data_IF_919900861417
#
_entry.id   IF_919900861417
#
_cell.length_a   1.000
_cell.length_b   1.000
_cell.length_c   1.000
_cell.angle_alpha   90.00
_cell.angle_beta   90.00
_cell.angle_gamma   90.00
#
_symmetry.space_group_name_H-M   'P 1'
#
loop_
_entity.id
_entity.type
_entity.pdbx_description
1 polymer ?
#
# COMPACT_ATOMS: atom_id res chain seq x y z
N UNK A 1 -14.21 -3.47 -9.43
CA UNK A 1 -14.35 -2.01 -8.90
C UNK A 1 -14.74 -1.23 -9.98
N UNK A 2 -15.90 0.05 -9.55
CA UNK A 2 -16.35 0.50 -10.56
C UNK A 2 -14.88 2.08 -11.21
N UNK A 3 -14.82 2.15 -12.26
CA UNK A 3 -14.28 3.40 -12.05
C UNK A 3 -14.26 4.80 -11.29
N UNK A 4 -15.76 4.98 -10.82
CA UNK A 4 -16.45 5.76 -10.24
C UNK A 4 -15.99 5.50 -9.03
N UNK A 5 -15.91 4.86 -8.67
CA UNK A 5 -15.16 4.43 -7.08
C UNK A 5 -13.70 4.27 -7.04
N UNK A 6 -13.38 4.22 -7.95
CA UNK A 6 -11.69 4.86 -8.20
C UNK A 6 -11.27 6.14 -7.88
N UNK A 7 -12.15 6.64 -9.15
CA UNK A 7 -12.03 8.41 -8.53
C UNK A 7 -12.24 8.67 -7.82
N UNK A 8 -13.39 8.32 -6.71
CA UNK A 8 -13.70 8.64 -5.62
C UNK A 8 -12.92 8.63 -4.44
N UNK A 9 -12.15 7.27 -4.68
CA UNK A 9 -10.86 6.77 -3.67
C UNK A 9 -9.61 7.71 -4.20
N UNK A 10 -9.13 8.33 -5.11
CA UNK A 10 -8.03 8.35 -5.48
C UNK A 10 -8.51 10.35 -4.64
N UNK A 11 -9.74 10.70 -5.08
CA UNK A 11 -10.34 12.02 -4.57
C UNK A 11 -9.88 12.09 -2.61
N UNK A 12 -10.35 10.84 -2.23
CA UNK A 12 -10.10 11.04 -0.62
C UNK A 12 -8.76 11.31 -0.30
N UNK A 13 -8.17 10.66 -1.26
CA UNK A 13 -6.60 10.34 -0.86
C UNK A 13 -5.94 11.73 -0.71
N UNK A 14 -5.92 12.41 -2.06
CA UNK A 14 -5.72 13.44 -1.98
C UNK A 14 -6.13 14.74 -1.30
N UNK A 15 -7.56 14.38 -0.61
CA UNK A 15 -7.98 15.51 0.54
C UNK A 15 -7.26 14.73 1.71
N UNK A 16 -6.63 13.43 1.92
CA UNK A 16 -6.55 13.34 3.35
C UNK A 16 -4.99 13.72 3.12
N UNK A 17 -4.00 13.63 2.00
CA UNK A 17 -2.77 13.93 1.66
C UNK A 17 -2.58 15.62 2.00
N UNK A 18 -3.76 16.53 1.57
CA UNK A 18 -4.04 18.01 1.82
C UNK A 18 -4.30 18.27 3.48
N UNK A 19 -4.89 17.83 4.32
CA UNK A 19 -5.29 17.67 5.57
C UNK A 19 -3.86 17.36 6.59
N UNK A 20 -3.34 16.65 6.46
CA UNK A 20 -2.08 16.14 7.07
C UNK A 20 -0.70 16.82 6.75
N UNK A 21 -0.83 18.04 5.20
CA UNK A 21 0.29 18.36 4.49
C UNK A 21 1.09 17.37 4.01
N UNK A 22 1.10 16.36 3.74
CA UNK A 22 1.31 16.18 2.69
C UNK A 22 1.48 15.87 1.19
N UNK A 23 2.51 16.66 0.34
CA UNK A 23 2.67 17.41 -0.84
C UNK A 23 3.12 16.20 -1.79
N UNK A 24 1.83 15.47 -2.63
CA UNK A 24 2.30 14.62 -3.68
C UNK A 24 3.33 15.37 -5.22
N UNK A 25 4.05 14.20 -5.51
CA UNK A 25 5.29 14.50 -6.71
C UNK A 25 4.16 14.94 -8.05
N UNK A 26 4.41 15.81 -8.68
CA UNK A 26 3.93 15.96 -10.08
C UNK A 26 2.56 15.55 -10.56
N UNK A 27 3.61 14.34 -11.29
CA UNK A 27 3.14 13.19 -11.59
C UNK A 27 1.97 12.45 -11.38
N UNK A 28 1.87 12.97 -9.77
CA UNK A 28 0.44 12.17 -9.05
C UNK A 28 -0.61 12.72 -9.81
N UNK A 29 -0.73 13.67 -10.20
CA UNK A 29 -1.39 14.77 -11.31
C UNK A 29 -1.45 14.77 -12.51
N UNK A 30 -1.34 13.52 -13.25
CA UNK A 30 -1.28 14.00 -14.89
C UNK A 30 -2.84 12.91 -15.17
N UNK A 31 -3.41 14.34 -15.84
CA UNK A 31 -4.27 12.96 -16.82
C UNK A 31 -4.06 12.49 -17.63
N UNK A 32 -5.31 11.62 -18.07
CA UNK A 32 -5.33 10.17 -19.18
C UNK A 32 -4.81 11.10 -20.64
N UNK A 33 -5.37 11.99 -20.44
CA UNK A 33 -4.70 12.62 -21.63
C UNK A 33 -3.19 13.97 -21.91
N UNK A 34 -2.78 14.23 -20.24
CA UNK A 34 -1.34 14.55 -20.61
C UNK A 34 -0.63 13.18 -20.28
N UNK A 35 -0.78 12.05 -20.47
CA UNK A 35 -0.38 10.93 -20.15
C UNK A 35 0.11 10.50 -21.63
N UNK A 36 -0.51 10.61 -22.63
CA UNK A 36 -0.23 10.66 -23.85
C UNK A 36 0.74 10.82 -24.47
N UNK A 37 1.02 12.56 -24.19
CA UNK A 37 2.19 12.83 -24.48
C UNK A 37 3.45 12.87 -23.58
N UNK A 38 3.44 11.53 -22.23
CA UNK A 38 5.12 11.20 -21.78
C UNK A 38 5.90 10.11 -22.71
N UNK A 39 6.90 10.76 -22.95
CA UNK A 39 7.51 9.86 -23.52
C UNK A 39 8.17 9.13 -22.48
N UNK A 40 9.53 8.23 -23.47
CA UNK A 40 10.87 7.50 -22.63
C UNK A 40 11.32 8.14 -21.87
N UNK A 41 11.45 9.51 -20.99
CA UNK A 41 11.96 10.15 -19.80
C UNK A 41 10.64 9.89 -18.96
N UNK A 42 9.72 9.75 -19.06
CA UNK A 42 9.07 8.87 -17.23
C UNK A 42 8.43 7.17 -17.80
N UNK A 43 9.55 6.60 -18.27
CA UNK A 43 9.64 4.78 -18.25
C UNK A 43 10.13 4.52 -16.90
N UNK A 44 10.45 5.22 -15.86
CA UNK A 44 11.14 5.11 -14.45
C UNK A 44 9.74 4.82 -13.81
N UNK A 45 8.13 5.15 -14.18
CA UNK A 45 7.45 5.51 -13.70
C UNK A 45 6.70 4.12 -14.45
N UNK A 46 6.34 3.83 -15.24
CA UNK A 46 6.17 2.32 -15.98
C UNK A 46 6.54 1.16 -15.21
N UNK A 47 8.09 1.42 -15.38
CA UNK A 47 9.13 -0.05 -15.31
C UNK A 47 8.90 -0.02 -13.60
N UNK A 48 8.95 0.86 -12.86
CA UNK A 48 9.12 0.51 -11.23
C UNK A 48 7.47 0.71 -10.85
N UNK A 49 6.49 0.71 -11.75
CA UNK A 49 5.75 0.82 -11.22
C UNK A 49 4.78 1.81 -9.83
N UNK A 50 5.51 3.21 -10.36
CA UNK A 50 5.32 4.65 -9.38
C UNK A 50 3.83 4.96 -10.18
N UNK A 51 3.14 5.61 -8.87
CA UNK A 51 1.99 6.38 -9.03
C UNK A 51 0.54 5.84 -7.95
N UNK A 52 -1.10 5.75 -8.71
CA UNK A 52 -1.95 5.58 -7.91
C UNK A 52 -2.16 3.92 -8.03
N UNK A 53 -2.32 3.69 -6.71
CA UNK A 53 -2.92 2.15 -6.96
C UNK A 53 -4.16 2.16 -5.86
N UNK A 54 -5.24 1.56 -6.19
CA UNK A 54 -6.55 1.18 -5.64
C UNK A 54 -7.41 0.08 -5.81
N UNK A 55 -7.11 -0.64 -4.91
CA UNK A 55 -7.78 -2.14 -4.69
C UNK A 55 -8.92 -2.85 -3.78
N UNK A 56 -9.37 -3.50 -4.27
CA UNK A 56 -10.74 -4.07 -3.71
C UNK A 56 -9.91 -5.96 -3.16
N UNK A 57 -9.15 -6.04 -3.68
CA UNK A 57 -8.56 -6.99 -3.17
C UNK A 57 -9.55 -8.39 -3.84
N UNK A 58 -10.17 -8.09 -5.35
CA UNK A 58 -10.87 -8.72 -5.87
C UNK A 58 -12.15 -9.50 -5.53
N UNK A 59 -12.65 -8.39 -4.17
CA UNK A 59 -14.09 -8.83 -3.65
C UNK A 59 -14.72 -7.94 -3.78
N UNK A 60 -14.99 -6.74 -4.39
CA UNK A 60 -16.30 -6.02 -4.60
C UNK A 60 -16.61 -4.99 -3.51
N UNK A 61 -16.04 -5.10 -3.05
CA UNK A 61 -16.85 -4.24 -1.55
C UNK A 61 -15.34 -3.41 -1.03
N UNK A 62 -14.97 -2.10 -1.88
CA UNK A 62 -13.90 -1.42 -1.39
C UNK A 62 -13.79 -0.59 -0.33
N UNK A 63 -15.10 -0.34 0.56
CA UNK A 63 -15.50 0.56 1.45
C UNK A 63 -15.43 -0.58 2.59
N UNK A 64 -15.25 -1.46 2.83
CA UNK A 64 -14.68 -2.55 3.75
C UNK A 64 -13.65 -3.08 3.76
N UNK A 65 -13.23 -4.09 2.84
CA UNK A 65 -12.23 -4.13 2.23
C UNK A 65 -11.50 -3.71 0.84
N UNK A 66 -10.74 -3.03 1.38
CA UNK A 66 -9.68 -1.98 0.22
C UNK A 66 -9.15 -0.89 0.84
N UNK A 67 -7.86 -0.80 -0.02
CA UNK A 67 -6.56 0.04 0.29
C UNK A 67 -6.42 1.01 -0.94
N UNK A 68 -6.02 2.18 -0.77
CA UNK A 68 -5.85 3.35 -1.65
C UNK A 68 -4.13 3.70 -1.28
N UNK A 69 -3.78 3.25 -2.75
CA UNK A 69 -1.80 3.63 -2.05
C UNK A 69 -1.59 4.83 -3.39
N UNK A 70 -0.17 5.22 -2.85
CA UNK A 70 0.48 5.75 -4.12
C UNK A 70 2.11 5.03 -3.99
N UNK A 71 2.58 4.71 -4.92
CA UNK A 71 4.22 4.24 -4.61
C UNK A 71 4.71 5.86 -5.59
N UNK A 72 5.42 6.37 -4.53
CA UNK A 72 6.09 8.07 -4.94
C UNK A 72 7.47 7.54 -5.81
N UNK A 73 7.91 6.39 -5.19
CA UNK A 73 9.63 6.11 -5.80
C UNK A 73 9.48 4.29 -5.24
N UNK A 74 10.39 3.77 -6.42
CA UNK A 74 11.01 2.38 -6.27
C UNK A 74 11.82 1.68 -7.38
N UNK A 75 12.98 0.93 -7.07
CA UNK A 75 13.67 0.19 -7.78
C UNK A 75 12.46 -0.97 -8.63
N UNK A 76 13.71 -1.78 -9.40
CA UNK A 76 12.67 -2.97 -9.88
C UNK A 76 14.01 -4.12 -10.08
N UNK A 77 13.47 -4.92 -8.89
CA UNK A 77 15.15 -6.18 -8.98
C UNK A 77 14.84 -7.02 -10.28
N UNK A 78 13.64 -6.51 -11.26
CA UNK A 78 14.21 -7.46 -12.15
C UNK A 78 14.86 -6.73 -13.30
N UNK A 79 14.87 -5.80 -13.55
CA UNK A 79 15.66 -4.51 -14.31
C UNK A 79 16.52 -3.89 -13.12
N UNK A 80 17.91 -4.35 -12.61
CA UNK A 80 18.44 -3.92 -11.44
C UNK A 80 19.62 -3.21 -11.78
N UNK A 81 20.27 -3.65 -13.31
CA UNK A 81 20.33 -2.67 -14.01
C UNK A 81 20.70 -1.43 -14.38
N UNK A 82 18.89 -1.22 -15.09
CA UNK A 82 18.21 0.25 -15.32
C UNK A 82 18.35 0.79 -14.09
N UNK A 83 17.40 -0.33 -13.48
CA UNK A 83 16.73 0.90 -11.81
C UNK A 83 17.54 0.29 -10.60
N UNK A 84 18.84 0.56 -10.38
CA UNK A 84 19.62 0.22 -9.31
C UNK A 84 19.27 0.66 -7.50
N UNK A 85 17.71 1.40 -7.48
CA UNK A 85 17.56 1.71 -6.42
C UNK A 85 17.15 0.68 -5.83
N UNK A 86 17.13 0.16 -4.31
CA UNK A 86 17.41 -0.39 -2.92
C UNK A 86 15.99 -0.32 -2.66
N UNK A 87 15.59 0.30 -2.18
CA UNK A 87 14.32 1.21 -1.88
C UNK A 87 12.71 1.30 -2.23
N UNK A 88 12.16 1.58 -1.75
CA UNK A 88 10.78 2.20 -1.97
C UNK A 88 9.98 3.04 -1.15
N UNK A 89 8.93 3.55 -1.46
CA UNK A 89 8.28 4.67 -0.95
C UNK A 89 6.92 4.77 -1.02
N UNK A 90 5.87 4.36 -0.27
CA UNK A 90 3.86 4.51 -0.33
C UNK A 90 3.86 5.59 0.33
N UNK A 91 2.87 6.12 -0.30
CA UNK A 91 1.60 6.62 0.48
C UNK A 91 0.68 5.93 0.19
N UNK A 92 -0.09 5.26 1.85
CA UNK A 92 -1.47 4.44 1.65
C UNK A 92 -2.22 5.05 2.91
N UNK A 93 -3.17 5.14 2.56
CA UNK A 93 -4.77 6.10 2.85
C UNK A 93 -5.69 4.97 3.41
N UNK A 94 -6.01 4.91 4.27
CA UNK A 94 -7.22 3.81 5.31
C UNK A 94 -8.04 4.60 5.90
N UNK A 95 -9.77 4.08 5.55
CA UNK A 95 -10.75 4.48 5.90
C UNK A 95 -11.19 3.91 7.46
N UNK A 96 -11.88 4.61 8.38
CA UNK A 96 -12.37 4.21 9.42
C UNK A 96 -13.35 2.49 8.91
N UNK A 97 -13.23 1.98 9.36
CA UNK A 97 -14.27 0.52 8.68
C UNK A 97 -13.81 -0.23 7.50
N UNK A 98 -12.38 0.44 7.14
CA UNK A 98 -11.93 -0.46 6.28
C UNK A 98 -10.80 -1.26 6.69
N UNK A 99 -10.17 -2.64 5.52
CA UNK A 99 -9.63 -3.55 6.06
C UNK A 99 -8.96 -3.60 5.17
N UNK A 100 -7.22 -3.64 5.19
CA UNK A 100 -6.30 -4.27 4.68
C UNK A 100 -5.98 -5.68 4.72
N UNK A 101 -6.28 -6.70 3.98
CA UNK A 101 -5.91 -8.32 4.37
C UNK A 101 -4.86 -8.36 4.67
N UNK A 102 -4.56 -9.19 5.56
CA UNK A 102 -3.43 -10.44 6.20
C UNK A 102 -2.82 -10.94 4.96
N UNK A 103 -1.44 -10.30 5.26
CA UNK A 103 -0.30 -11.05 4.01
C UNK A 103 0.42 -10.92 4.48
N UNK A 104 2.52 -11.36 4.04
CA UNK A 104 3.47 -11.40 4.00
C UNK A 104 3.95 -10.95 2.88
N UNK A 105 5.26 -10.72 2.95
CA UNK A 105 6.07 -10.58 1.90
C UNK A 105 7.16 -11.26 1.95
N UNK A 106 7.73 -12.05 0.55
CA UNK A 106 8.56 -13.58 0.45
C UNK A 106 9.86 -12.33 0.69
N UNK A 107 9.93 -11.27 0.30
CA UNK A 107 11.63 -10.56 -0.25
C UNK A 107 11.32 -9.09 0.82
N UNK A 108 10.09 -8.24 0.83
CA UNK A 108 9.79 -6.68 1.04
C UNK A 108 10.52 -7.34 2.49
N UNK A 109 10.89 -5.79 2.85
CA UNK A 109 11.12 -5.58 4.50
C UNK A 109 10.22 -4.13 4.86
N UNK A 110 9.53 -3.42 5.25
CA UNK A 110 9.02 -2.76 5.13
C UNK A 110 8.60 -1.80 6.74
N UNK A 111 8.99 -0.31 7.15
CA UNK A 111 8.19 0.08 8.04
C UNK A 111 7.30 0.82 7.68
N UNK A 112 5.68 0.26 8.16
CA UNK A 112 4.95 0.80 8.43
C UNK A 112 4.54 2.18 8.93
N UNK A 113 4.07 3.45 9.12
CA UNK A 113 4.38 4.66 9.59
C UNK A 113 2.92 5.37 9.67
N UNK A 114 2.59 5.31 10.63
CA UNK A 114 1.43 6.02 10.75
C UNK A 114 1.71 7.67 10.85
N UNK A 115 1.45 8.36 9.35
CA UNK A 115 1.88 10.09 9.19
C UNK A 115 0.70 11.01 9.63
N UNK A 116 -0.18 10.49 9.67
CA UNK A 116 -1.53 11.89 10.56
C UNK A 116 -2.83 11.15 10.55
N UNK A 117 -3.69 11.78 11.06
CA UNK A 117 -4.98 11.31 11.31
C UNK A 117 -5.34 9.96 12.49
N UNK A 118 -5.94 9.65 12.65
CA UNK A 118 -6.70 8.20 13.74
C UNK A 118 -5.73 7.56 14.08
N UNK A 119 -5.53 6.88 14.68
CA UNK A 119 -4.82 5.38 15.22
C UNK A 119 -5.21 4.19 14.03
N UNK A 120 -3.60 4.05 13.79
CA UNK A 120 -3.51 2.50 13.02
C UNK A 120 -3.38 1.33 14.12
N UNK A 121 -3.99 0.19 13.26
CA UNK A 121 -3.98 -0.62 14.14
C UNK A 121 -3.54 -1.91 13.16
N UNK A 122 -2.25 -2.73 13.50
CA UNK A 122 -1.65 -3.65 13.17
C UNK A 122 -1.39 -4.77 13.68
N UNK A 123 -2.13 -6.13 13.48
CA UNK A 123 -2.47 -7.37 13.53
C UNK A 123 -1.29 -8.02 13.51
N UNK A 124 -0.28 -8.78 13.95
CA UNK A 124 1.05 -9.39 13.22
C UNK A 124 1.02 -11.00 13.91
N UNK A 125 1.22 -11.64 13.22
CA UNK A 125 1.50 -13.07 13.42
C UNK A 125 2.44 -13.73 12.79
N UNK A 126 3.43 -14.97 13.13
CA UNK A 126 4.20 -15.33 12.18
C UNK A 126 3.93 -15.98 10.96
N UNK A 127 4.25 -16.17 10.15
CA UNK A 127 4.34 -17.62 9.22
C UNK A 127 5.02 -18.46 9.88
N UNK A 128 4.20 -19.99 9.14
CA UNK A 128 4.77 -21.26 9.54
C UNK A 128 5.91 -21.75 7.96
N UNK A 129 6.96 -22.47 8.23
CA UNK A 129 7.53 -23.01 7.04
C UNK A 129 6.63 -23.29 5.36
N UNK A 130 5.22 -23.69 5.82
CA UNK A 130 4.43 -23.88 4.70
C UNK A 130 3.87 -22.88 4.31
N UNK A 131 3.73 -21.39 5.27
CA UNK A 131 3.40 -20.26 4.79
C UNK A 131 2.06 -19.99 5.23
N UNK A 132 1.14 -21.18 5.77
CA UNK A 132 0.34 -20.80 7.18
C UNK A 132 0.43 -20.08 7.83
N UNK A 133 -0.29 -19.38 8.81
CA UNK A 133 -0.35 -18.40 10.00
C UNK A 133 -0.32 -18.95 10.79
N UNK A 134 0.60 -19.06 11.64
CA UNK A 134 1.37 -19.20 13.26
C UNK A 134 0.71 -18.47 13.94
N UNK A 135 -0.66 -19.27 14.80
CA UNK A 135 -1.57 -18.71 15.96
C UNK A 135 -1.20 -18.54 17.20
N UNK A 136 0.36 -19.31 17.43
CA UNK A 136 0.09 -19.86 18.74
C UNK A 136 1.41 -19.22 19.06
N UNK A 137 2.81 -18.51 18.46
CA UNK A 137 3.91 -18.68 19.18
C UNK A 137 4.00 -16.62 18.94
N UNK A 138 4.69 -16.31 19.84
CA UNK A 138 5.03 -15.17 20.08
C UNK A 138 5.65 -14.43 19.26
N UNK A 139 5.07 -12.77 18.71
CA UNK A 139 5.88 -12.21 17.64
C UNK A 139 6.69 -11.20 18.43
N UNK A 140 7.97 -10.83 17.58
CA UNK A 140 9.13 -10.09 18.24
C UNK A 140 8.44 -8.87 17.45
N UNK A 141 8.02 -7.57 18.29
CA UNK A 141 7.96 -6.79 17.53
C UNK A 141 9.17 -5.38 17.72
N UNK A 142 9.32 -4.31 16.54
CA UNK A 142 10.48 -3.90 16.76
C UNK A 142 9.06 -2.61 15.92
N UNK A 143 8.94 -1.25 17.32
CA UNK A 143 8.48 0.01 16.97
C UNK A 143 9.63 0.81 17.20
N UNK A 144 9.65 2.00 16.66
CA UNK A 144 10.24 3.11 16.98
C UNK A 144 11.93 2.80 17.23
N UNK A 145 12.38 2.11 16.97
CA UNK A 145 13.79 1.27 17.82
C UNK A 145 13.74 0.62 19.08
N UNK A 146 12.38 0.62 19.36
CA UNK A 146 11.91 -0.21 20.70
C UNK A 146 11.26 -1.85 20.25
N UNK A 147 12.33 -2.70 20.80
CA UNK A 147 11.94 -4.44 20.76
C UNK A 147 11.31 -4.59 22.04
N UNK A 148 9.92 -5.12 21.31
CA UNK A 148 9.59 -6.61 22.14
C UNK A 148 8.92 -7.32 21.93
N UNK A 149 7.93 -8.13 22.49
CA UNK A 149 7.41 -9.68 22.23
C UNK A 149 5.81 -9.48 22.69
N UNK A 150 5.16 -9.64 22.11
CA UNK A 150 3.62 -10.12 22.17
C UNK A 150 2.81 -11.56 21.75
N UNK A 151 1.48 -11.79 22.36
CA UNK A 151 1.39 -13.00 21.89
C UNK A 151 1.15 -13.01 20.41
N UNK A 152 0.48 -14.12 19.71
CA UNK A 152 0.38 -14.29 18.12
C UNK A 152 -1.02 -13.21 17.94
N UNK A 153 -1.09 -12.80 17.30
CA UNK A 153 -2.64 -11.81 16.52
C UNK A 153 -2.81 -10.68 17.57
N UNK A 154 -1.91 -10.03 18.16
CA UNK A 154 -1.76 -8.65 18.69
C UNK A 154 -2.10 -7.84 17.94
N UNK A 155 -2.83 -7.13 18.00
CA UNK A 155 -2.64 -5.71 17.03
C UNK A 155 -1.93 -4.56 17.64
N UNK A 156 -0.97 -4.45 16.97
CA UNK A 156 -0.25 -3.01 17.33
C UNK A 156 -0.81 -1.50 17.42
N UNK A 157 -1.02 -0.99 18.63
CA UNK A 157 -1.72 0.17 18.27
C UNK A 157 -0.47 1.60 17.85
N UNK A 158 -0.48 2.08 16.24
CA UNK A 158 0.18 3.43 15.99
C UNK A 158 -0.40 4.70 16.14
N UNK A 159 0.05 5.23 16.97
CA UNK A 159 -0.48 7.01 17.08
C UNK A 159 0.06 7.33 15.79
N UNK A 160 -0.41 9.27 15.76
CA UNK A 160 0.44 9.70 14.73
C UNK A 160 2.36 9.89 15.01
N UNK A 161 2.63 9.57 14.24
CA UNK A 161 4.46 9.77 14.49
C UNK A 161 5.41 8.54 15.03
N UNK A 162 4.17 7.48 14.82
CA UNK A 162 4.78 6.03 15.77
C UNK A 162 5.04 5.40 14.25
N UNK A 163 5.85 4.36 14.40
CA UNK A 163 6.36 3.02 13.10
C UNK A 163 6.44 1.71 13.80
N UNK A 164 6.25 0.90 12.43
CA UNK A 164 6.47 -0.49 12.85
C UNK A 164 7.72 -1.08 11.90
N UNK A 165 8.18 -2.21 12.42
CA UNK A 165 9.29 -2.59 11.13
C UNK A 165 8.68 -4.01 11.26
N UNK A 166 8.35 -4.52 9.61
CA UNK A 166 7.62 -5.90 9.48
C UNK A 166 8.92 -6.47 8.74
N UNK A 167 9.47 -6.88 9.22
CA UNK A 167 10.35 -8.19 8.33
C UNK A 167 9.59 -8.64 7.50
N UNK A 168 10.67 -9.37 6.47
CA UNK A 168 10.09 -10.53 5.72
C UNK A 168 9.11 -11.81 6.74
N UNK A 169 8.12 -12.28 5.78
CA UNK A 169 7.36 -13.01 6.67
C UNK A 169 6.47 -12.96 7.39
N UNK A 170 6.46 -12.03 8.44
CA UNK A 170 5.51 -11.53 8.75
C UNK A 170 4.59 -11.21 8.89
N UNK A 171 3.71 -11.95 9.15
CA UNK A 171 2.38 -11.83 8.33
C UNK A 171 1.05 -10.53 9.23
N UNK A 172 1.28 -9.45 8.43
CA UNK A 172 0.20 -8.41 8.67
C UNK A 172 -0.96 -8.26 8.40
N UNK A 173 -1.92 -7.31 9.10
CA UNK A 173 -3.18 -6.74 8.61
C UNK A 173 -3.09 -5.38 8.90
N UNK A 174 -4.51 -4.33 8.10
CA UNK A 174 -4.32 -3.19 8.61
C UNK A 174 -6.10 -2.89 8.98
N UNK A 175 -6.33 -2.11 10.51
CA UNK A 175 -7.20 -1.38 10.28
C UNK A 175 -7.11 -0.40 11.33
N UNK A 176 -8.54 0.36 10.93
CA UNK A 176 -8.48 2.06 11.66
C UNK A 176 -9.06 1.55 13.03
N UNK A 177 -8.30 2.20 14.22
CA UNK A 177 -8.85 2.43 15.72
C UNK A 177 -10.75 2.97 15.81
N UNK A 178 -11.81 2.10 15.96
CA UNK A 178 -12.99 2.96 15.82
C UNK A 178 -13.39 4.63 16.77
N UNK A 179 -13.91 5.22 16.10
CA UNK A 179 -13.74 6.36 16.70
C UNK A 179 -12.59 7.42 16.64
N UNK A 180 -11.48 7.21 15.62
CA UNK A 180 -10.42 7.57 15.53
C UNK A 180 -10.02 8.72 14.38
N UNK A 181 -11.01 7.79 13.52
CA UNK A 181 -10.90 8.83 12.12
C UNK A 181 -9.94 8.29 11.13
N UNK A 182 -9.61 8.43 9.56
CA UNK A 182 -8.98 7.74 9.03
C UNK A 182 -7.48 8.17 8.82
N UNK A 183 -6.49 7.04 8.27
CA UNK A 183 -5.42 6.83 8.59
C UNK A 183 -4.32 7.37 7.26
N UNK A 184 -3.20 8.27 7.07
CA UNK A 184 -2.54 8.67 6.17
C UNK A 184 -0.89 7.64 6.66
N UNK A 185 -1.23 6.61 5.98
CA UNK A 185 -0.01 6.15 6.14
C UNK A 185 1.41 5.97 5.24
N UNK A 186 2.08 5.93 5.45
CA UNK A 186 3.72 6.04 5.23
C UNK A 186 4.23 4.37 5.30
N UNK A 187 4.80 4.15 3.95
CA UNK A 187 5.30 2.96 3.76
C UNK A 187 7.60 3.21 3.44
N UNK A 188 7.70 2.95 4.30
CA UNK A 188 9.64 2.96 3.45
C UNK A 188 10.09 1.41 3.53
N UNK A 189 10.40 0.94 2.68
CA UNK A 189 10.24 -0.16 2.38
C UNK A 189 11.88 -0.52 1.56
N UNK A 190 12.07 -1.81 1.49
CA UNK A 190 12.89 -2.49 0.77
C UNK A 190 11.76 -2.30 -0.80
N UNK A 191 13.04 -2.47 -2.46
CA UNK A 191 11.62 -2.67 -3.61
C UNK A 191 10.30 -3.49 -3.41
N UNK A 192 9.68 -2.89 -3.89
CA UNK A 192 8.08 -3.35 -3.91
C UNK A 192 8.04 -3.74 -5.43
N UNK A 193 7.27 -5.10 -4.94
CA UNK A 193 6.59 -5.87 -6.29
C UNK A 193 5.24 -6.18 -5.77
N UNK A 194 4.32 -5.84 -5.88
CA UNK A 194 2.90 -5.84 -5.52
C UNK A 194 2.28 -7.61 -6.75
N UNK A 195 2.95 -7.23 -8.07
CA UNK A 195 2.53 -8.52 -8.39
C UNK A 195 3.32 -9.98 -8.17
N UNK A 196 4.06 -10.23 -7.24
CA UNK A 196 4.73 -10.93 -6.76
C UNK A 196 5.29 -11.38 -5.80
N UNK A 197 5.44 -10.13 -4.78
CA UNK A 197 6.18 -10.47 -3.07
C UNK A 197 5.09 -10.31 -2.16
N UNK A 198 3.75 -10.66 -2.61
CA UNK A 198 2.68 -10.91 -1.72
C UNK A 198 1.66 -11.86 -1.49
N UNK A 199 1.98 -12.39 -0.32
CA UNK A 199 0.93 -14.02 0.26
C UNK A 199 0.23 -13.24 1.02
N UNK A 200 -1.25 -13.53 0.90
CA UNK A 200 -2.71 -13.35 1.05
C UNK A 200 -3.22 -14.44 1.85
N UNK A 201 -3.75 -14.26 3.39
CA UNK A 201 -4.31 -15.93 3.68
C UNK A 201 -5.49 -15.01 4.63
N UNK A 202 -6.79 -15.37 4.25
CA UNK A 202 -6.73 -16.21 2.79
C UNK A 202 -6.34 -15.70 2.06
N UNK A 203 -6.01 -16.59 0.80
CA UNK A 203 -6.10 -16.47 -0.70
C UNK A 203 -6.74 -15.30 -1.20
N UNK A 204 -6.22 -14.56 -1.77
CA UNK A 204 -7.14 -13.02 -2.55
C UNK A 204 -6.24 -12.54 -3.63
N UNK A 205 -7.03 -12.06 -4.01
CA UNK A 205 -6.47 -10.85 -5.50
C UNK A 205 -5.48 -10.03 -5.35
N UNK A 206 -5.18 -9.27 -6.23
CA UNK A 206 -4.63 -8.08 -5.53
C UNK A 206 -4.65 -6.75 -6.36
N UNK A 207 -5.26 -6.84 -7.54
CA UNK A 207 -5.55 -6.16 -8.56
C UNK A 207 -7.07 -6.09 -8.82
N UNK A 208 -8.39 -5.27 -8.64
CA UNK A 208 -9.17 -5.09 -8.77
C UNK A 208 -9.78 -5.40 -10.70
N UNK A 209 -10.32 -6.11 -11.00
CA UNK A 209 -11.43 -6.07 -12.29
C UNK A 209 -11.91 -4.66 -12.41
N UNK A 210 -11.90 -3.71 -13.76
CA UNK A 210 -12.43 -2.22 -13.34
C UNK A 210 -13.21 -2.02 -14.74
N UNK A 211 -14.61 -2.06 -14.22
CA UNK A 211 -15.93 -1.40 -14.98
C UNK A 211 -15.61 -0.04 -15.67
N UNK A 212 -15.38 0.35 -16.24
CA UNK A 212 -15.42 1.54 -17.10
C UNK A 212 -16.72 2.62 -16.91
N UNK A 213 -17.12 2.75 -16.24
CA UNK A 213 -18.30 3.19 -15.69
C UNK A 213 -18.79 4.96 -15.94
N UNK A 214 -17.43 5.60 -16.02
CA UNK A 214 -17.01 7.13 -16.19
C UNK A 214 -15.40 7.21 -17.23
N UNK A 215 -15.08 8.44 -17.05
CA UNK A 215 -13.80 8.34 -17.80
C UNK A 215 -13.08 8.64 -16.70
N UNK A 216 -11.67 7.96 -16.41
CA UNK A 216 -10.47 7.93 -15.70
C UNK A 216 -10.06 9.37 -15.33
N UNK A 217 -10.24 10.15 -13.90
CA UNK A 217 -9.45 10.95 -13.19
C UNK A 217 -8.17 11.55 -13.43
N UNK A 218 -7.63 10.02 -12.89
CA UNK A 218 -5.99 9.75 -13.22
C UNK A 218 -5.79 7.91 -13.66
N UNK A 219 -4.96 7.31 -13.98
CA UNK A 219 -4.28 6.66 -14.43
C UNK A 219 -3.50 5.95 -13.17
N UNK A 220 -4.04 4.40 -13.35
CA UNK A 220 -3.53 3.18 -11.79
C UNK A 220 -2.49 2.91 -12.77
N UNK A 221 -1.23 2.26 -11.71
CA UNK A 221 0.01 1.41 -12.15
C UNK A 221 -0.50 0.62 -13.33
N UNK A 222 0.10 0.30 -13.87
CA UNK A 222 -0.67 -0.94 -14.99
C UNK A 222 -1.47 -0.05 -16.16
N UNK A 223 -1.78 1.12 -16.25
CA UNK A 223 -2.88 1.79 -17.04
C UNK A 223 -2.46 2.82 -18.09
N UNK A 224 -0.69 3.03 -18.01
CA UNK A 224 0.42 3.73 -18.25
C UNK A 224 0.12 3.63 -20.25
N UNK A 225 0.19 4.35 -20.83
CA UNK A 225 0.13 4.11 -22.97
C UNK A 225 1.62 3.84 -22.69
N UNK A 226 2.07 3.18 -23.32
CA UNK A 226 3.47 3.06 -23.93
C UNK A 226 4.26 4.49 -24.48
N UNK A 227 5.29 4.65 -24.22
CA UNK A 227 5.69 5.56 -24.35
C UNK A 227 5.73 5.80 -25.94
N UNK A 228 5.76 6.94 -26.66
CA UNK A 228 6.30 7.12 -27.96
C UNK A 228 7.81 8.22 -28.19
#
# INVERSE_FOLDING_TARGET
MKRSEINRAIREMEAACAREHCYLPPFCHFTPEEWRGKGHEYDEIRDCGLGWDITDYGQGDFDRIGFSLITIRNGNRALAERYPKVYAEKLLYLKEGQYAPRHFHWFKTEDIINRGGGNLLIRVNRSQPDESVDECADVTVRCDGRCFTVPAGTQIRLAPGESIHIPQRLYHDFTVEPGSGPVLIGEVSQCNDDHADNHFDPPMGRFPVIEEDEAPYRLLVGEYPPAE
#
